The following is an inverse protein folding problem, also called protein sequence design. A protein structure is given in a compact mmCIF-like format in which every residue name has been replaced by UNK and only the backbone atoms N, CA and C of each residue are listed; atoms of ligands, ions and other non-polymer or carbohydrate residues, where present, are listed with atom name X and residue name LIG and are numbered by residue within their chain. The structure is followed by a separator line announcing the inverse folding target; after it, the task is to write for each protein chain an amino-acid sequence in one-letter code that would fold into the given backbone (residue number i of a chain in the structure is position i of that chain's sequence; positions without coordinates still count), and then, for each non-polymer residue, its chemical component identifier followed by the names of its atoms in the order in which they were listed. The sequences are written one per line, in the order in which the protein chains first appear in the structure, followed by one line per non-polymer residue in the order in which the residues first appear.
data_IF_419201546364
#
_entry.id   IF_419201546364
#
_cell.length_a   1.000
_cell.length_b   1.000
_cell.length_c   1.000
_cell.angle_alpha   90.00
_cell.angle_beta   90.00
_cell.angle_gamma   90.00
#
_symmetry.space_group_name_H-M   'P 1'
#
loop_
_entity.id
_entity.type
_entity.pdbx_description
1 polymer ?
#
# COMPACT_ATOMS: atom_id res chain seq x y z
N UNK A 1 -30.57 19.06 11.84
CA UNK A 1 -30.18 17.48 11.18
C UNK A 1 -29.33 16.61 12.35
N UNK A 2 -30.13 16.09 13.47
CA UNK A 2 -28.99 14.90 13.84
C UNK A 2 -28.63 13.85 13.26
N UNK A 3 -27.90 13.31 13.31
CA UNK A 3 -27.27 12.06 12.91
C UNK A 3 -26.35 11.53 14.12
N UNK A 4 -26.75 10.43 15.28
CA UNK A 4 -25.73 10.65 16.00
C UNK A 4 -24.75 9.32 15.79
N UNK A 5 -23.85 10.04 15.98
CA UNK A 5 -22.38 8.67 15.73
C UNK A 5 -21.87 9.05 16.77
N UNK A 6 -21.83 7.81 18.19
CA UNK A 6 -20.95 7.56 18.96
C UNK A 6 -20.65 5.46 18.72
N UNK A 7 -19.78 5.53 18.42
CA UNK A 7 -19.14 4.04 18.43
C UNK A 7 -18.12 4.65 20.04
N UNK A 8 -18.29 3.52 20.76
CA UNK A 8 -17.64 4.07 22.71
C UNK A 8 -16.15 4.08 22.25
N UNK A 9 -15.32 5.71 22.10
CA UNK A 9 -14.07 6.17 22.49
C UNK A 9 -14.49 7.27 21.26
N UNK A 10 -14.45 8.46 21.63
CA UNK A 10 -14.35 9.55 20.72
C UNK A 10 -12.96 10.10 20.80
N UNK A 11 -12.56 9.24 19.60
CA UNK A 11 -11.08 9.51 19.33
C UNK A 11 -11.20 10.70 18.92
N UNK A 12 -9.83 12.08 19.04
CA UNK A 12 -9.93 13.14 18.27
C UNK A 12 -9.59 12.60 16.29
N UNK A 13 -9.99 13.08 15.87
CA UNK A 13 -9.86 13.18 14.31
C UNK A 13 -10.12 14.10 13.63
N UNK A 14 -9.04 14.20 13.01
CA UNK A 14 -8.32 15.56 12.22
C UNK A 14 -8.90 15.59 10.65
N UNK A 15 -9.24 14.06 10.13
CA UNK A 15 -9.27 13.58 8.38
C UNK A 15 -10.44 14.47 8.06
N UNK A 16 -10.17 14.59 6.90
CA UNK A 16 -10.70 15.51 5.89
C UNK A 16 -12.35 14.21 5.02
N UNK A 17 -12.08 13.03 5.14
CA UNK A 17 -12.79 12.16 4.77
C UNK A 17 -13.74 11.27 6.53
N UNK A 18 -14.63 11.81 7.20
CA UNK A 18 -15.12 11.21 7.83
C UNK A 18 -15.66 9.82 7.86
N UNK A 19 -15.46 9.23 6.99
CA UNK A 19 -15.75 7.57 6.42
C UNK A 19 -14.49 6.75 7.10
N UNK A 20 -13.25 7.21 6.67
CA UNK A 20 -11.87 6.93 7.43
C UNK A 20 -11.90 7.05 8.68
N UNK A 21 -12.99 7.73 9.55
CA UNK A 21 -12.47 7.28 11.11
C UNK A 21 -12.35 6.20 11.84
N UNK A 22 -12.98 5.17 10.85
CA UNK A 22 -12.75 4.08 11.32
C UNK A 22 -11.24 3.21 11.41
N UNK A 23 -10.79 3.76 10.44
CA UNK A 23 -9.76 3.41 9.79
C UNK A 23 -8.13 3.79 10.96
N UNK A 24 -8.56 4.90 11.01
CA UNK A 24 -7.91 5.90 12.07
C UNK A 24 -7.96 5.04 13.86
N UNK A 25 -9.13 4.98 14.10
CA UNK A 25 -9.49 4.11 15.10
C UNK A 25 -9.21 2.80 15.65
N UNK A 26 -8.96 2.33 14.38
CA UNK A 26 -8.31 1.24 14.35
C UNK A 26 -7.19 1.19 14.93
N UNK A 27 -6.37 1.73 13.88
CA UNK A 27 -4.84 2.40 14.23
C UNK A 27 -4.44 2.79 15.53
N UNK A 28 -4.81 3.79 16.36
CA UNK A 28 -4.81 3.95 17.12
C UNK A 28 -4.65 2.64 18.20
N UNK A 29 -6.12 1.98 17.79
CA UNK A 29 -6.37 1.21 19.22
C UNK A 29 -5.62 -0.18 19.25
N UNK A 30 -4.90 -0.45 17.66
CA UNK A 30 -3.78 -1.43 17.87
C UNK A 30 -2.27 -1.16 17.92
N UNK A 31 -1.81 0.38 18.19
CA UNK A 31 -0.74 0.87 18.18
C UNK A 31 -0.09 0.36 16.95
N UNK A 32 -1.17 1.06 15.44
CA UNK A 32 -0.60 0.49 14.00
C UNK A 32 0.61 1.41 14.48
N UNK A 33 2.34 0.77 13.37
CA UNK A 33 3.03 2.03 13.23
C UNK A 33 2.89 2.95 11.88
N UNK A 34 1.57 1.91 10.82
CA UNK A 34 1.26 2.56 9.46
C UNK A 34 0.03 2.28 9.16
N UNK A 35 -0.38 2.70 8.84
CA UNK A 35 -2.03 2.76 7.34
C UNK A 35 -1.71 2.43 6.26
N UNK A 36 -1.42 1.15 5.82
CA UNK A 36 -1.39 0.83 4.24
C UNK A 36 -2.23 1.36 3.07
N UNK A 37 -2.21 2.41 2.87
CA UNK A 37 -3.35 2.76 1.92
C UNK A 37 -3.66 3.66 0.60
N UNK A 38 -3.89 3.89 -0.54
CA UNK A 38 -4.05 4.46 -1.52
C UNK A 38 -4.78 5.65 -1.59
N UNK A 39 -5.51 5.83 -0.13
CA UNK A 39 -6.17 7.54 0.07
C UNK A 39 -4.92 8.50 0.61
N UNK A 40 -5.22 9.50 0.33
CA UNK A 40 -4.53 10.54 0.61
C UNK A 40 -4.24 10.44 2.38
N UNK A 41 -3.36 11.36 2.60
CA UNK A 41 -3.02 11.46 4.33
C UNK A 41 -4.18 11.96 4.76
N UNK A 42 -4.76 13.58 3.96
CA UNK A 42 -5.48 14.48 4.54
C UNK A 42 -6.78 13.66 4.42
N UNK A 43 -6.61 12.33 4.25
CA UNK A 43 -8.25 11.92 4.45
C UNK A 43 -8.54 11.47 6.04
N UNK A 44 -7.06 10.87 6.45
CA UNK A 44 -7.12 9.97 7.93
C UNK A 44 -6.85 11.52 8.81
N UNK A 45 -5.56 12.29 8.54
CA UNK A 45 -5.42 13.49 9.46
C UNK A 45 -4.55 14.72 8.61
N UNK A 46 -5.23 15.87 9.83
CA UNK A 46 -4.50 16.96 8.79
C UNK A 46 -2.99 17.42 9.92
N UNK A 47 -2.54 16.66 10.37
CA UNK A 47 -1.72 17.06 11.43
C UNK A 47 -0.98 15.58 11.53
N UNK A 48 0.00 14.92 10.64
CA UNK A 48 0.42 13.67 10.28
C UNK A 48 1.74 13.84 11.24
N UNK A 49 2.39 14.88 11.29
CA UNK A 49 3.44 14.46 12.67
C UNK A 49 2.96 14.32 13.99
N UNK A 50 2.02 14.88 14.38
CA UNK A 50 1.08 14.40 15.58
C UNK A 50 -0.04 13.20 15.47
N UNK A 51 0.18 12.58 14.90
CA UNK A 51 -0.81 11.20 14.90
C UNK A 51 0.89 9.74 15.20
N UNK A 52 -0.04 8.99 16.02
CA UNK A 52 1.33 7.75 16.26
C UNK A 52 1.40 6.69 15.08
N UNK A 53 0.89 7.07 13.76
CA UNK A 53 1.06 6.16 12.48
C UNK A 53 1.44 6.60 11.35
N UNK A 54 2.19 6.36 10.56
CA UNK A 54 2.51 6.68 9.10
C UNK A 54 1.44 6.58 7.98
N UNK A 55 0.59 7.55 7.54
CA UNK A 55 0.00 6.83 5.95
C UNK A 55 0.76 6.85 5.14
N UNK A 56 1.54 5.08 4.69
CA UNK A 56 2.01 4.84 3.59
C UNK A 56 1.63 4.49 2.44
N UNK A 57 1.98 4.80 1.43
CA UNK A 57 1.18 4.37 -0.42
C UNK A 57 1.88 3.00 -0.80
N UNK A 58 1.30 2.08 -1.54
CA UNK A 58 1.71 0.28 -1.55
C UNK A 58 2.91 0.45 -2.77
N UNK A 59 3.48 1.68 -3.27
CA UNK A 59 4.70 1.97 -3.87
C UNK A 59 5.47 2.54 -2.92
N UNK A 60 5.50 2.74 -2.25
CA UNK A 60 6.33 3.59 -1.05
C UNK A 60 6.64 1.90 0.00
N UNK A 61 5.44 1.66 0.51
CA UNK A 61 5.76 0.01 1.30
C UNK A 61 6.56 -0.63 0.47
N UNK A 62 6.26 -1.42 -0.54
CA UNK A 62 6.83 -2.33 -1.66
C UNK A 62 8.51 -1.68 -1.80
N UNK A 63 8.61 -0.27 -1.81
CA UNK A 63 10.24 -0.09 -1.97
C UNK A 63 10.25 -0.24 -0.82
N UNK A 64 10.13 0.05 0.39
CA UNK A 64 10.84 0.08 1.66
C UNK A 64 10.55 -1.67 1.89
N UNK A 65 9.86 -2.76 1.56
CA UNK A 65 10.22 -3.93 1.92
C UNK A 65 11.10 -4.27 0.82
N UNK A 66 11.09 -4.01 -0.24
CA UNK A 66 12.49 -4.10 -1.54
C UNK A 66 14.10 -3.54 -0.79
N UNK A 67 13.90 -2.61 -0.56
CA UNK A 67 15.07 -2.11 -0.13
C UNK A 67 15.65 -3.01 1.45
N UNK A 68 14.48 -3.49 2.32
CA UNK A 68 14.65 -3.77 3.62
C UNK A 68 14.92 -5.20 3.33
N UNK A 69 14.75 -6.14 2.99
CA UNK A 69 15.15 -7.58 2.35
C UNK A 69 15.15 -7.70 1.06
N UNK A 70 15.53 -7.17 0.32
CA UNK A 70 16.32 -7.44 -1.37
C UNK A 70 16.11 -8.43 -2.04
N UNK A 71 16.76 -9.73 -1.67
CA UNK A 71 15.98 -10.93 -1.65
C UNK A 71 15.04 -11.62 -1.92
N UNK A 72 14.01 -11.19 -1.75
CA UNK A 72 12.38 -11.37 -2.13
C UNK A 72 12.07 -10.89 -3.06
N UNK A 73 12.27 -9.84 -3.74
CA UNK A 73 11.65 -9.00 -5.01
C UNK A 73 12.04 -9.86 -6.28
N UNK A 74 12.61 -10.88 -6.35
CA UNK A 74 13.28 -11.64 -7.68
C UNK A 74 11.97 -12.89 -7.27
N UNK A 75 12.12 -13.94 -6.31
CA UNK A 75 11.07 -15.09 -6.39
C UNK A 75 9.93 -14.69 -5.91
N UNK A 76 9.43 -13.32 -5.86
CA UNK A 76 8.09 -12.86 -5.66
C UNK A 76 7.64 -12.44 -6.84
N UNK A 77 8.35 -11.95 -7.51
CA UNK A 77 8.03 -11.56 -8.92
C UNK A 77 8.10 -12.95 -10.40
N UNK A 78 8.72 -13.81 -9.62
CA UNK A 78 8.71 -15.35 -10.64
C UNK A 78 7.72 -16.06 -10.25
N UNK A 79 7.03 -16.08 -9.28
CA UNK A 79 5.53 -16.72 -8.48
C UNK A 79 4.84 -16.11 -9.15
N UNK A 80 4.41 -14.20 -9.15
CA UNK A 80 3.52 -13.68 -9.56
C UNK A 80 3.87 -13.74 -11.58
N UNK A 81 4.97 -13.96 -12.01
CA UNK A 81 4.61 -14.44 -13.46
C UNK A 81 3.87 -15.50 -14.25
N UNK A 82 4.76 -16.52 -13.36
CA UNK A 82 4.35 -18.02 -13.60
C UNK A 82 2.26 -18.47 -13.32
N UNK A 83 2.17 -17.08 -12.65
CA UNK A 83 0.58 -17.41 -12.30
C UNK A 83 -0.14 -16.47 -13.70
N UNK A 84 0.36 -14.98 -13.67
CA UNK A 84 -0.38 -14.41 -14.67
C UNK A 84 -0.16 -14.29 -15.95
N UNK A 85 0.62 -15.21 -16.29
CA UNK A 85 0.97 -15.66 -18.10
C UNK A 85 0.36 -16.54 -18.22
N UNK A 86 -0.39 -17.51 -17.57
CA UNK A 86 -1.06 -18.46 -17.73
C UNK A 86 -2.76 -17.79 -17.92
N UNK A 87 -3.24 -16.74 -17.43
CA UNK A 87 -4.58 -15.61 -17.38
C UNK A 87 -5.05 -14.84 -18.94
N UNK A 88 -5.91 -15.52 -19.46
CA UNK A 88 -5.89 -14.74 -21.17
C UNK A 88 -6.11 -12.84 -20.96
N UNK A 89 -5.51 -12.12 -21.22
CA UNK A 89 -5.31 -10.69 -21.69
C UNK A 89 -4.82 -10.20 -20.23
N UNK A 90 -3.78 -11.10 -19.40
CA UNK A 90 -3.27 -10.09 -18.66
C UNK A 90 -2.03 -9.20 -19.09
N UNK A 91 -1.95 -8.29 -18.08
CA UNK A 91 -0.71 -7.48 -18.88
C UNK A 91 0.41 -7.73 -18.22
N UNK A 92 1.92 -7.14 -19.04
CA UNK A 92 2.54 -7.16 -18.08
C UNK A 92 3.13 -6.86 -16.85
N UNK A 93 3.76 -7.65 -15.48
CA UNK A 93 3.49 -7.39 -13.89
C UNK A 93 3.96 -5.72 -13.93
N UNK A 94 5.07 -4.90 -14.16
CA UNK A 94 5.72 -4.25 -14.43
C UNK A 94 4.66 -3.05 -14.88
N UNK A 95 3.80 -3.27 -15.64
CA UNK A 95 2.58 -2.60 -16.71
C UNK A 95 1.79 -2.50 -15.67
N UNK A 96 0.82 -3.30 -15.18
CA UNK A 96 -0.30 -3.99 -14.33
C UNK A 96 0.18 -3.06 -13.13
N UNK A 97 1.54 -3.22 -12.27
CA UNK A 97 1.82 -2.30 -11.34
C UNK A 97 1.84 -0.41 -11.84
N UNK A 98 1.93 0.03 -12.53
CA UNK A 98 1.97 1.71 -13.38
C UNK A 98 0.38 1.65 -12.80
N UNK A 99 -0.25 0.91 -13.37
CA UNK A 99 -1.82 1.31 -13.60
C UNK A 99 -2.09 1.32 -12.38
N UNK A 100 -1.88 0.21 -11.41
CA UNK A 100 -2.06 0.05 -10.16
C UNK A 100 -1.37 1.42 -8.80
N UNK A 101 -0.72 2.56 -9.58
CA UNK A 101 -0.08 3.49 -8.28
C UNK A 101 0.71 2.70 -8.07
N UNK A 102 1.70 1.75 -8.28
CA UNK A 102 3.32 1.68 -7.65
C UNK A 102 4.34 2.18 -8.94
N UNK A 103 4.85 2.77 -9.57
CA UNK A 103 5.04 3.49 -10.43
C UNK A 103 6.54 2.79 -9.91
N UNK A 104 7.22 3.36 -8.99
CA UNK A 104 8.63 3.16 -8.78
C UNK A 104 8.62 1.30 -8.36
N UNK A 105 8.02 0.69 -7.88
CA UNK A 105 8.29 -0.73 -7.50
C UNK A 105 8.10 -1.59 -8.74
N UNK A 106 7.09 -0.88 -9.35
CA UNK A 106 7.12 -1.58 -11.28
C UNK A 106 8.48 -1.65 -11.56
N UNK A 107 9.50 -0.59 -11.27
CA UNK A 107 10.46 -0.36 -11.92
C UNK A 107 11.67 -1.83 -11.38
N UNK A 108 11.84 -1.92 -9.92
CA UNK A 108 12.53 -2.88 -9.23
C UNK A 108 11.67 -4.02 -10.09
N UNK A 109 10.31 -4.67 -10.25
CA UNK A 109 9.95 -6.03 -10.99
C UNK A 109 10.14 -6.28 -12.03
N UNK A 110 10.45 -4.85 -12.71
CA UNK A 110 10.98 -4.89 -14.33
C UNK A 110 12.31 -5.51 -14.64
N UNK A 111 13.36 -4.65 -13.86
CA UNK A 111 14.61 -5.43 -13.57
C UNK A 111 14.40 -6.77 -13.06
N UNK A 112 13.81 -7.60 -12.13
CA UNK A 112 13.78 -8.74 -11.90
C UNK A 112 12.70 -9.66 -13.15
N UNK A 113 12.16 -9.33 -14.11
CA UNK A 113 11.45 -9.80 -14.78
C UNK A 113 12.63 -9.86 -16.18
N UNK A 114 13.56 -9.17 -16.36
CA UNK A 114 14.87 -9.46 -16.97
C UNK A 114 15.91 -10.39 -16.61
N UNK A 115 15.91 -10.33 -15.25
CA UNK A 115 16.92 -11.30 -14.89
C UNK A 115 16.08 -12.57 -14.87
N UNK A 116 14.99 -13.03 -14.91
CA UNK A 116 14.70 -14.15 -15.07
C UNK A 116 14.41 -14.70 -16.41
N UNK A 117 14.39 -13.68 -17.48
CA UNK A 117 14.42 -13.74 -18.61
C UNK A 117 15.47 -14.60 -18.82
N UNK A 118 16.78 -14.34 -18.59
CA UNK A 118 18.00 -14.28 -19.03
C UNK A 118 18.75 -15.86 -18.24
N UNK A 119 17.76 -16.19 -17.58
CA UNK A 119 17.94 -17.63 -16.30
C UNK A 119 17.31 -18.99 -17.18
N UNK A 120 16.05 -18.38 -17.89
CA UNK A 120 15.41 -19.33 -18.57
C UNK A 120 16.38 -19.62 -19.72
#
# INVERSE_FOLDING_TARGET
MKCCRTSPGELSFTGEDPNDYHVHAAAISSRSDMILTANKVSDFTTTPDAEPYEVITPDEFFMLVARSHPGCVLPATAKQFDYWRTKPNSKPLHVALVDAGCPTFAVEVRTALQRIARTM
#
